data_IF_479436882759
#
_entry.id   IF_479436882759
#
_cell.length_a   1.000
_cell.length_b   1.000
_cell.length_c   1.000
_cell.angle_alpha   90.00
_cell.angle_beta   90.00
_cell.angle_gamma   90.00
#
_symmetry.space_group_name_H-M   'P 1'
#
loop_
_entity.id
_entity.type
_entity.pdbx_description
1 polymer ?
#
# COMPACT_ATOMS: atom_id res chain seq x y z
N UNK A 1 -12.82 -4.20 -5.05
CA UNK A 1 -11.85 -3.25 -4.43
C UNK A 1 -11.13 -2.76 -5.97
N UNK A 2 -10.81 -1.38 -6.15
CA UNK A 2 -10.11 -0.87 -6.64
C UNK A 2 -8.85 -1.07 -6.76
N UNK A 3 -7.89 -1.30 -7.99
CA UNK A 3 -6.37 -1.40 -8.22
C UNK A 3 -5.37 0.27 -8.38
N UNK A 4 -4.68 0.16 -7.83
CA UNK A 4 -3.81 1.14 -7.86
C UNK A 4 -2.07 0.90 -7.70
N UNK A 5 -1.49 1.65 -8.44
CA UNK A 5 -0.10 1.60 -8.57
C UNK A 5 0.68 2.46 -7.71
N UNK A 6 1.40 1.92 -6.87
CA UNK A 6 1.71 2.81 -5.57
C UNK A 6 3.16 2.46 -5.43
N UNK A 7 3.77 3.32 -4.98
CA UNK A 7 5.24 3.08 -4.27
C UNK A 7 5.29 3.03 -3.07
N UNK A 8 6.20 1.80 -2.68
CA UNK A 8 6.40 1.63 -0.96
C UNK A 8 7.24 2.59 -0.24
N UNK A 9 6.98 3.23 0.01
CA UNK A 9 8.36 4.81 0.86
C UNK A 9 8.26 4.47 2.28
N UNK A 10 8.22 3.22 2.84
CA UNK A 10 8.55 3.46 4.41
C UNK A 10 8.23 1.58 4.74
N UNK A 11 9.27 1.07 5.39
CA UNK A 11 9.00 -0.02 6.15
C UNK A 11 8.87 0.02 7.61
N UNK A 12 7.65 -0.51 8.09
CA UNK A 12 7.38 -0.52 9.73
C UNK A 12 7.42 -2.16 10.06
N UNK A 13 7.76 -2.07 11.20
CA UNK A 13 8.25 -3.69 11.73
C UNK A 13 7.96 -4.83 10.42
N UNK A 14 6.68 -4.93 10.75
CA UNK A 14 5.98 -6.18 9.62
C UNK A 14 5.02 -5.86 8.57
N UNK A 15 4.96 -4.32 8.70
CA UNK A 15 4.37 -4.27 7.15
C UNK A 15 4.71 -2.62 6.82
N UNK A 16 4.52 -2.59 5.14
CA UNK A 16 5.03 -1.61 4.36
C UNK A 16 3.99 -0.26 4.27
N UNK A 17 4.48 0.79 4.14
CA UNK A 17 3.41 2.23 4.09
C UNK A 17 3.99 1.95 2.40
N UNK A 18 2.64 2.21 1.82
CA UNK A 18 2.52 2.99 0.53
C UNK A 18 1.64 4.09 0.38
N UNK A 19 2.67 5.10 -0.64
CA UNK A 19 1.49 6.21 -0.62
C UNK A 19 0.92 6.14 -1.98
N UNK A 20 -0.37 6.43 -2.40
CA UNK A 20 -1.08 6.24 -3.53
C UNK A 20 -0.92 7.68 -4.29
N UNK A 21 -1.45 7.25 -5.76
CA UNK A 21 -1.15 9.09 -6.36
C UNK A 21 -2.35 10.60 -5.36
N UNK A 22 -3.13 9.26 -4.76
CA UNK A 22 -3.78 10.84 -4.43
C UNK A 22 -3.47 10.75 -2.39
N UNK A 23 -2.38 10.70 -2.32
CA UNK A 23 -1.40 10.95 -1.15
C UNK A 23 -2.01 9.73 0.03
N UNK A 24 -3.20 8.94 -0.03
CA UNK A 24 -3.41 8.10 1.00
C UNK A 24 -2.47 7.12 1.18
N UNK A 25 -2.12 6.91 2.53
CA UNK A 25 -1.41 5.89 3.37
C UNK A 25 -2.43 4.39 2.84
N UNK A 26 -1.75 3.07 2.53
CA UNK A 26 -1.80 1.98 2.19
C UNK A 26 -0.90 1.23 3.18
N UNK A 27 -1.48 0.25 3.77
CA UNK A 27 -0.80 -0.97 4.81
C UNK A 27 -0.49 -1.80 3.86
N UNK A 28 0.64 -2.02 3.60
CA UNK A 28 0.80 -3.58 3.02
C UNK A 28 1.32 -4.77 4.16
N UNK A 29 1.08 -5.84 4.15
CA UNK A 29 1.87 -6.86 4.43
C UNK A 29 3.11 -7.39 4.16
N UNK A 30 3.19 -7.07 3.21
CA UNK A 30 4.56 -7.66 2.24
C UNK A 30 4.82 -6.55 1.14
N UNK A 31 6.47 -6.27 0.95
CA UNK A 31 6.66 -5.42 0.01
C UNK A 31 8.24 -5.31 -0.17
N UNK A 32 8.77 -4.46 -1.16
CA UNK A 32 10.09 -3.68 -1.13
C UNK A 32 10.12 -2.51 -1.33
N UNK A 33 10.66 -1.74 -0.20
CA UNK A 33 10.99 -0.49 -0.11
C UNK A 33 11.31 0.45 -1.43
N UNK A 34 10.78 1.38 -1.61
CA UNK A 34 11.29 1.93 -3.35
C UNK A 34 10.90 1.27 -4.68
N UNK A 35 10.02 0.39 -4.50
CA UNK A 35 9.39 -0.71 -5.84
C UNK A 35 7.65 0.25 -5.28
N UNK A 36 7.95 0.06 -7.26
CA UNK A 36 6.29 0.27 -7.12
C UNK A 36 5.86 -0.72 -7.45
N UNK A 37 4.87 -0.68 -6.96
CA UNK A 37 4.03 -2.39 -6.70
C UNK A 37 2.32 -2.14 -7.06
N UNK A 38 1.56 -3.17 -8.16
CA UNK A 38 0.40 -3.02 -7.82
C UNK A 38 -0.48 -3.27 -6.59
N UNK A 39 -1.30 -2.36 -5.86
CA UNK A 39 -2.22 -3.49 -5.22
C UNK A 39 -3.73 -2.74 -4.90
N UNK A 40 -4.17 -3.81 -4.47
CA UNK A 40 -5.94 -3.97 -4.65
C UNK A 40 -6.09 -3.26 -2.88
N UNK A 41 -7.33 -2.49 -2.89
CA UNK A 41 -7.62 -1.93 -2.17
C UNK A 41 -8.54 -3.16 -1.53
N UNK A 42 -8.42 -3.64 0.09
CA UNK A 42 -9.23 -4.63 0.13
C UNK A 42 -10.15 -4.36 1.64
N UNK A 43 -9.71 -2.96 2.05
CA UNK A 43 -10.70 -2.58 3.25
C UNK A 43 -9.83 -1.17 3.36
N UNK A 44 -11.05 -0.46 4.56
CA UNK A 44 -10.91 1.28 4.55
C UNK A 44 -10.85 1.26 5.97
N UNK A 45 -9.48 2.21 6.69
CA UNK A 45 -9.99 2.42 7.91
C UNK A 45 -9.81 3.95 7.92
N UNK A 46 -10.13 4.39 9.14
CA UNK A 46 -10.45 6.04 9.20
C UNK A 46 -9.12 7.02 8.85
N UNK A 47 -7.89 6.29 9.10
CA UNK A 47 -6.69 7.12 9.00
C UNK A 47 -5.79 6.67 8.00
N UNK A 48 -6.12 5.13 7.03
CA UNK A 48 -5.32 4.25 6.43
C UNK A 48 -6.14 3.80 5.57
N UNK A 49 -5.84 2.99 4.36
CA UNK A 49 -6.34 2.15 3.88
C UNK A 49 -5.63 0.60 3.85
N UNK A 50 -6.19 -0.98 3.48
CA UNK A 50 -5.35 -1.80 3.41
C UNK A 50 -5.64 -2.62 1.83
N UNK A 51 -4.13 -2.40 1.98
CA UNK A 51 -3.66 -2.79 0.61
C UNK A 51 -3.44 -4.44 0.33
N UNK A 52 -3.61 -5.10 -0.81
CA UNK A 52 -2.74 -6.61 -1.06
C UNK A 52 -2.08 -6.30 -2.21
N UNK A 53 -0.93 -6.55 -2.23
CA UNK A 53 0.07 -6.71 -3.61
C UNK A 53 -0.34 -7.76 -4.34
N UNK A 54 -0.82 -7.27 -5.85
CA UNK A 54 -1.16 -8.28 -7.16
C UNK A 54 -0.06 -8.24 -7.84
N UNK A 55 0.09 -9.12 -8.49
CA UNK A 55 1.22 -9.56 -9.88
C UNK A 55 0.46 -9.39 -10.84
#
# INVERSE_FOLDING_TARGET
>A
GKKFKTLITEKREKTFLARLPSYKAVILKEGILGEFVKVKIIGAKPNYLLGKIIS
#
